data_IF_712693610576
#
_entry.id   IF_712693610576
#
_cell.length_a   1.000
_cell.length_b   1.000
_cell.length_c   1.000
_cell.angle_alpha   90.00
_cell.angle_beta   90.00
_cell.angle_gamma   90.00
#
_symmetry.space_group_name_H-M   'P 1'
#
loop_
_entity.id
_entity.type
_entity.pdbx_description
1 polymer ?
#
# COMPACT_ATOMS: atom_id res chain seq x y z
N UNK A 1 6.03 -19.26 -19.16
CA UNK A 1 7.48 -18.07 -18.61
C UNK A 1 7.63 -18.06 -17.63
N UNK A 2 8.88 -18.09 -17.10
CA UNK A 2 8.82 -17.96 -16.25
C UNK A 2 9.56 -16.40 -15.73
N UNK A 3 8.84 -15.56 -14.65
CA UNK A 3 9.73 -14.02 -14.81
C UNK A 3 10.36 -14.16 -13.80
N UNK A 4 11.73 -13.25 -13.56
CA UNK A 4 12.72 -13.10 -13.48
C UNK A 4 12.24 -11.20 -12.61
N UNK A 5 11.81 -11.44 -10.99
CA UNK A 5 11.36 -10.20 -10.61
C UNK A 5 13.47 -9.74 -9.62
N UNK A 6 13.58 -8.68 -10.04
CA UNK A 6 14.33 -8.08 -9.42
C UNK A 6 14.14 -7.27 -8.11
N UNK A 7 14.40 -7.80 -6.99
CA UNK A 7 13.68 -7.20 -6.04
C UNK A 7 14.16 -5.48 -6.06
N UNK A 8 12.99 -4.83 -5.42
CA UNK A 8 12.96 -3.60 -6.01
C UNK A 8 13.88 -2.89 -4.73
N UNK A 9 13.88 -3.47 -3.28
CA UNK A 9 14.59 -2.60 -2.74
C UNK A 9 16.13 -3.30 -2.53
N UNK A 10 17.13 -2.05 -1.88
CA UNK A 10 18.37 -1.87 -2.39
C UNK A 10 19.17 -1.87 -0.91
N UNK A 11 18.05 -1.21 -0.23
CA UNK A 11 18.73 -1.51 1.65
C UNK A 11 17.25 -0.81 2.94
N UNK A 12 17.19 -1.00 3.75
CA UNK A 12 16.45 -0.69 4.63
C UNK A 12 17.06 -0.08 6.21
N UNK A 13 16.44 0.56 6.36
CA UNK A 13 17.06 1.27 7.55
C UNK A 13 15.76 1.91 8.64
N UNK A 14 15.44 1.41 9.91
CA UNK A 14 14.86 1.76 10.58
C UNK A 14 13.06 0.98 9.65
N UNK A 15 12.28 2.63 9.82
CA UNK A 15 11.25 2.22 8.65
C UNK A 15 11.57 2.62 7.77
N UNK A 16 12.44 2.96 6.95
CA UNK A 16 12.66 3.61 5.37
C UNK A 16 13.55 1.79 4.66
N UNK A 17 12.50 2.22 3.63
CA UNK A 17 13.22 1.48 2.41
C UNK A 17 13.72 2.28 1.51
N UNK A 18 15.02 1.87 0.94
CA UNK A 18 15.87 2.91 0.14
C UNK A 18 15.11 1.46 -1.25
N UNK A 19 14.97 1.99 -2.70
CA UNK A 19 14.79 1.59 -3.65
C UNK A 19 15.79 1.40 -4.67
N UNK A 20 15.87 0.71 -5.51
CA UNK A 20 17.18 0.25 -6.67
C UNK A 20 16.84 1.57 -7.78
N UNK A 21 15.83 2.47 -7.92
CA UNK A 21 15.51 3.50 -8.43
C UNK A 21 16.06 5.20 -7.49
N UNK A 22 16.79 4.70 -6.54
CA UNK A 22 17.12 5.99 -5.30
C UNK A 22 15.88 6.69 -4.65
N UNK A 23 14.78 5.59 -5.10
CA UNK A 23 13.32 6.21 -4.33
C UNK A 23 13.31 5.76 -2.62
N UNK A 24 13.43 6.78 -1.69
CA UNK A 24 13.44 6.21 -0.58
C UNK A 24 11.68 6.44 0.40
N UNK A 25 11.29 4.90 0.83
CA UNK A 25 9.93 5.38 1.48
C UNK A 25 9.71 4.87 2.56
N UNK A 26 8.98 5.73 3.57
CA UNK A 26 9.09 5.89 5.02
C UNK A 26 7.86 4.77 5.09
N UNK A 27 7.60 3.40 5.95
CA UNK A 27 6.59 2.97 6.30
C UNK A 27 6.19 3.31 7.53
N UNK A 28 4.56 2.79 7.63
CA UNK A 28 3.89 3.57 8.51
C UNK A 28 2.93 2.19 8.95
N UNK A 29 2.38 1.88 10.05
CA UNK A 29 1.37 1.23 10.20
C UNK A 29 0.26 2.15 11.08
N UNK A 30 -0.81 2.15 10.86
CA UNK A 30 -1.52 2.55 10.98
C UNK A 30 -3.25 1.82 11.58
N UNK A 31 -2.99 2.01 13.32
CA UNK A 31 -4.44 1.03 13.58
C UNK A 31 -5.67 1.10 13.37
N UNK A 32 -6.46 0.00 13.53
CA UNK A 32 -7.58 -0.15 13.65
C UNK A 32 -8.83 1.18 13.91
N UNK A 33 -9.33 1.84 13.63
CA UNK A 33 -9.90 2.77 14.39
C UNK A 33 -11.43 2.41 14.12
N UNK A 34 -12.05 1.52 15.27
CA UNK A 34 -13.18 1.60 15.53
C UNK A 34 -14.11 2.86 15.25
N UNK A 35 -15.23 3.04 14.48
CA UNK A 35 -15.55 3.91 14.15
C UNK A 35 -17.44 3.13 13.86
N UNK A 36 -18.22 2.80 14.55
CA UNK A 36 -19.63 2.62 13.95
C UNK A 36 -20.17 3.37 13.19
N UNK A 37 -20.64 2.52 12.19
CA UNK A 37 -21.46 2.83 11.02
C UNK A 37 -22.44 4.20 10.92
N UNK A 38 -23.42 4.10 12.46
CA UNK A 38 -24.35 4.50 12.55
C UNK A 38 -24.08 6.53 13.09
N UNK A 39 -22.58 6.50 13.63
CA UNK A 39 -21.55 8.07 13.51
C UNK A 39 -21.83 8.63 13.09
N UNK A 40 -22.80 9.48 12.63
CA UNK A 40 -22.19 10.29 11.39
C UNK A 40 -21.36 11.44 12.18
N UNK A 41 -21.53 11.93 13.01
CA UNK A 41 -20.37 12.85 13.49
C UNK A 41 -19.01 12.03 13.54
N UNK A 42 -18.36 10.94 14.06
CA UNK A 42 -17.35 10.76 14.00
C UNK A 42 -16.91 10.22 12.47
N UNK A 43 -17.14 10.01 11.86
CA UNK A 43 -17.70 9.38 10.52
C UNK A 43 -16.38 11.28 9.88
N UNK A 44 -17.71 12.33 10.42
CA UNK A 44 -17.24 13.60 9.80
C UNK A 44 -16.02 14.28 10.64
N UNK A 45 -15.73 14.18 11.28
CA UNK A 45 -14.44 14.53 11.74
C UNK A 45 -13.29 13.64 11.62
N UNK A 46 -13.66 12.22 11.57
CA UNK A 46 -12.14 11.43 10.87
C UNK A 46 -12.32 11.90 9.84
N UNK A 47 -12.94 11.89 8.63
CA UNK A 47 -12.59 12.53 7.14
C UNK A 47 -11.98 13.81 7.09
N UNK A 48 -12.64 15.10 8.32
CA UNK A 48 -11.59 16.34 8.35
C UNK A 48 -9.84 15.88 8.64
N UNK A 49 -9.98 15.06 9.51
CA UNK A 49 -8.70 14.60 9.95
C UNK A 49 -7.70 13.75 8.81
N UNK A 50 -8.07 13.29 8.21
CA UNK A 50 -7.60 12.26 7.16
C UNK A 50 -7.58 13.45 5.99
N UNK A 51 -8.23 14.55 5.62
CA UNK A 51 -8.11 15.42 5.01
C UNK A 51 -6.93 16.53 4.99
N UNK A 52 -6.75 16.47 6.16
CA UNK A 52 -5.86 17.51 7.09
C UNK A 52 -4.69 16.89 7.01
N UNK A 53 -4.41 15.61 7.06
CA UNK A 53 -3.20 15.08 6.87
C UNK A 53 -2.72 14.98 5.32
N UNK A 54 -3.46 14.36 4.79
CA UNK A 54 -3.31 14.26 2.73
C UNK A 54 -2.46 15.59 2.60
N UNK A 55 -3.37 16.59 2.94
CA UNK A 55 -2.65 17.94 1.95
C UNK A 55 -1.37 18.35 3.20
N UNK A 56 -1.27 17.37 4.47
CA UNK A 56 0.63 17.53 4.81
C UNK A 56 1.71 17.01 3.72
N UNK A 57 0.92 15.85 3.05
CA UNK A 57 1.94 14.70 2.28
C UNK A 57 1.74 15.03 1.00
N UNK A 58 1.04 16.20 0.28
CA UNK A 58 1.61 16.85 -1.05
C UNK A 58 2.57 16.92 -1.68
N UNK A 59 3.91 17.48 -0.82
CA UNK A 59 4.70 17.56 -0.97
C UNK A 59 5.98 16.53 -1.27
N UNK A 60 5.15 15.39 -0.56
CA UNK A 60 6.15 14.27 -0.63
C UNK A 60 5.28 13.37 -2.42
N UNK A 61 4.96 13.63 -3.13
CA UNK A 61 3.92 13.21 -4.36
C UNK A 61 3.77 11.69 -4.14
N UNK A 62 4.54 10.90 -4.18
CA UNK A 62 3.56 9.77 -3.89
C UNK A 62 3.79 9.12 -2.71
N UNK A 63 2.14 8.20 -2.87
CA UNK A 63 1.88 6.95 -1.24
C UNK A 63 1.48 6.36 -1.79
N UNK A 64 1.75 5.04 -1.35
CA UNK A 64 1.23 3.91 -1.01
C UNK A 64 -0.04 3.68 0.18
N UNK A 65 -0.89 2.63 -0.30
CA UNK A 65 -1.82 2.51 0.94
C UNK A 65 -2.71 0.78 0.72
N UNK A 66 -2.24 0.07 1.78
CA UNK A 66 -2.21 -1.27 1.54
C UNK A 66 -3.02 -1.61 2.56
N UNK A 67 -3.98 -2.32 2.74
CA UNK A 67 -5.06 -2.70 3.60
C UNK A 67 -4.68 -4.83 3.34
N UNK A 68 -3.99 -4.91 4.43
CA UNK A 68 -3.33 -6.43 4.35
C UNK A 68 -3.58 -7.36 5.16
N UNK A 69 -4.32 -8.87 4.75
CA UNK A 69 -4.85 -9.47 5.66
C UNK A 69 -3.77 -10.17 6.12
N UNK A 70 -3.88 -11.04 7.30
CA UNK A 70 -3.11 -11.47 8.08
C UNK A 70 -3.52 -12.58 8.58
N UNK A 71 -3.24 -13.48 8.61
CA UNK A 71 -3.74 -14.70 9.53
C UNK A 71 -3.38 -14.41 10.70
N UNK A 72 -4.67 -14.96 11.85
CA UNK A 72 -4.76 -14.81 13.25
C UNK A 72 -3.57 -15.67 13.64
N UNK A 73 -3.25 -16.39 13.15
CA UNK A 73 -1.35 -17.15 13.68
C UNK A 73 -2.02 -17.72 15.24
N UNK A 74 -3.06 -18.52 15.19
CA UNK A 74 -3.89 -18.88 16.31
C UNK A 74 -2.83 -19.89 16.82
N UNK A 75 -2.62 -21.28 16.01
CA UNK A 75 -1.60 -22.03 16.79
C UNK A 75 -0.49 -21.44 17.31
N UNK A 76 0.46 -20.52 16.43
CA UNK A 76 1.72 -19.47 16.96
C UNK A 76 1.50 -19.10 18.26
N UNK A 77 0.27 -18.50 18.37
CA UNK A 77 -0.26 -17.99 19.43
C UNK A 77 -0.01 -19.01 20.66
N UNK A 78 -0.67 -20.10 20.20
CA UNK A 78 -0.94 -21.07 21.13
C UNK A 78 0.34 -21.96 21.48
N UNK A 79 1.30 -21.86 20.95
CA UNK A 79 2.80 -22.42 20.88
C UNK A 79 3.48 -21.65 21.72
N UNK A 80 3.27 -20.53 21.47
CA UNK A 80 4.05 -19.20 22.57
C UNK A 80 3.12 -19.48 24.15
N UNK A 81 2.44 -19.45 24.18
CA UNK A 81 1.45 -20.03 25.62
C UNK A 81 2.29 -21.32 26.08
N UNK A 82 2.12 -22.55 24.98
CA UNK A 82 2.32 -23.84 25.62
C UNK A 82 3.83 -23.82 26.29
N UNK A 83 4.86 -22.82 25.36
CA UNK A 83 6.52 -22.73 25.55
C UNK A 83 6.55 -22.05 27.08
N UNK A 84 5.50 -21.30 28.07
CA UNK A 84 5.23 -20.29 28.91
C UNK A 84 4.43 -21.08 29.92
N UNK A 85 4.38 -22.55 29.31
CA UNK A 85 3.78 -23.90 30.72
C UNK A 85 4.74 -24.28 31.31
N UNK A 86 4.42 -24.17 32.69
CA UNK A 86 5.22 -25.10 33.52
C UNK A 86 5.44 -26.44 33.67
N UNK A 87 6.50 -27.19 33.44
CA UNK A 87 6.28 -28.52 32.99
C UNK A 87 6.03 -29.43 33.55
N UNK A 88 5.34 -29.30 34.61
CA UNK A 88 4.40 -29.79 35.64
C UNK A 88 2.77 -29.81 34.98
N UNK A 89 2.76 -28.84 34.53
CA UNK A 89 1.08 -28.33 34.11
C UNK A 89 1.03 -28.72 32.38
N UNK A 90 2.24 -28.99 31.75
CA UNK A 90 2.43 -28.75 30.08
C UNK A 90 1.54 -29.80 29.46
N UNK A 91 1.42 -30.81 29.58
CA UNK A 91 0.43 -32.11 29.19
C UNK A 91 -0.72 -31.86 29.08
N UNK A 92 -1.65 -31.11 30.30
CA UNK A 92 -2.67 -30.76 31.12
C UNK A 92 -3.17 -29.48 29.90
N UNK A 93 -2.14 -28.41 29.99
CA UNK A 93 -1.88 -27.05 29.02
C UNK A 93 -2.47 -27.37 27.71
N UNK A 94 -1.28 -28.34 27.03
CA UNK A 94 -1.22 -28.82 25.52
C UNK A 94 -2.37 -28.89 25.42
N UNK A 95 -3.12 -30.05 25.96
CA UNK A 95 -4.42 -30.10 25.59
C UNK A 95 -5.76 -29.50 25.74
N UNK A 96 -5.68 -28.22 26.77
CA UNK A 96 -6.65 -27.20 26.59
C UNK A 96 -6.55 -26.64 25.38
N UNK A 97 -4.68 -26.13 25.10
CA UNK A 97 -5.08 -24.87 23.96
C UNK A 97 -5.63 -25.64 23.01
N UNK A 98 -4.88 -26.79 22.47
CA UNK A 98 -5.17 -27.66 20.96
C UNK A 98 -6.75 -27.29 21.37
N UNK A 99 -7.63 -27.92 21.99
CA UNK A 99 -8.74 -28.12 21.88
C UNK A 99 -9.29 -26.47 21.86
N UNK A 100 -8.79 -25.55 22.46
CA UNK A 100 -9.05 -23.97 22.25
C UNK A 100 -8.92 -23.68 20.98
N UNK A 101 -7.89 -24.21 20.21
CA UNK A 101 -7.47 -23.52 18.90
C UNK A 101 -8.89 -24.07 17.75
N UNK A 102 -9.13 -25.41 18.32
CA UNK A 102 -10.06 -26.25 17.07
C UNK A 102 -11.11 -25.46 17.48
N UNK A 103 -11.68 -25.27 18.66
CA UNK A 103 -12.94 -24.36 18.99
C UNK A 103 -12.85 -23.14 18.50
N UNK A 104 -12.27 -22.44 18.20
CA UNK A 104 -11.92 -20.80 17.83
C UNK A 104 -11.81 -21.16 16.67
N UNK A 105 -11.29 -21.86 16.00
CA UNK A 105 -11.40 -22.02 14.67
C UNK A 105 -12.46 -22.41 13.53
N UNK A 106 -13.50 -23.26 14.39
CA UNK A 106 -14.65 -23.59 14.11
C UNK A 106 -15.61 -22.10 14.16
N UNK A 107 -15.35 -21.68 15.84
CA UNK A 107 -15.97 -20.19 15.75
C UNK A 107 -16.06 -19.37 15.07
N UNK A 108 -14.96 -18.88 14.14
CA UNK A 108 -14.37 -17.52 13.93
C UNK A 108 -15.54 -17.46 12.38
N UNK A 109 -15.86 -16.83 12.01
CA UNK A 109 -16.55 -16.61 10.76
C UNK A 109 -15.60 -15.99 9.84
N UNK A 110 -14.23 -14.86 10.16
CA UNK A 110 -13.48 -14.32 9.88
C UNK A 110 -11.83 -14.92 10.62
N UNK A 111 -11.29 -15.50 9.84
CA UNK A 111 -10.10 -16.11 10.15
C UNK A 111 -8.89 -14.75 10.26
N UNK A 112 -9.13 -13.89 9.71
CA UNK A 112 -8.22 -12.53 9.06
C UNK A 112 -8.32 -11.23 9.60
N UNK A 113 -7.05 -11.06 10.18
CA UNK A 113 -7.04 -9.42 11.26
C UNK A 113 -6.26 -8.73 9.99
N UNK A 114 -6.97 -7.57 9.54
CA UNK A 114 -6.15 -6.39 8.73
C UNK A 114 -5.37 -5.35 9.41
N UNK A 115 -4.04 -5.23 9.07
CA UNK A 115 -3.03 -4.07 9.05
C UNK A 115 -3.29 -2.92 7.91
N UNK A 116 -3.51 -1.86 8.12
CA UNK A 116 -3.42 -1.05 7.52
C UNK A 116 -1.83 -0.58 7.12
N UNK A 117 -1.05 -0.74 6.10
CA UNK A 117 0.25 0.13 5.98
C UNK A 117 0.40 1.25 4.88
N UNK A 118 0.81 2.26 5.46
CA UNK A 118 1.18 2.95 4.23
C UNK A 118 2.64 3.38 4.35
N UNK A 119 2.69 3.26 2.95
CA UNK A 119 4.17 3.67 2.55
C UNK A 119 4.48 5.39 2.10
N UNK A 120 5.35 6.15 2.07
CA UNK A 120 5.73 7.50 1.77
C UNK A 120 6.63 8.23 0.99
N UNK A 121 6.65 8.16 0.17
CA UNK A 121 8.20 8.92 -0.82
C UNK A 121 8.80 9.67 -0.40
N UNK A 122 9.70 9.89 0.14
CA UNK A 122 10.77 10.97 0.91
C UNK A 122 11.28 11.88 0.25
N UNK A 123 11.33 12.95 0.20
CA UNK A 123 12.31 14.12 -0.56
C UNK A 123 13.36 13.91 0.69
N UNK A 124 14.52 14.09 -0.19
CA UNK A 124 15.83 14.05 0.21
C UNK A 124 16.11 16.13 0.63
N UNK A 125 16.42 16.28 2.00
CA UNK A 125 16.58 17.01 2.36
C UNK A 125 18.10 17.85 1.82
N UNK A 126 18.13 19.10 0.88
CA UNK A 126 19.18 20.00 1.02
C UNK A 126 19.51 20.82 1.83
N UNK A 127 20.13 20.28 2.81
CA UNK A 127 20.69 20.90 3.93
C UNK A 127 21.75 22.12 3.43
N UNK A 128 21.10 23.50 3.17
CA UNK A 128 21.73 24.96 3.26
C UNK A 128 22.52 25.01 1.38
N UNK A 129 21.97 24.03 0.99
CA UNK A 129 22.48 23.85 -0.41
C UNK A 129 22.40 25.08 -1.01
N UNK A 130 23.81 26.00 -1.38
CA UNK A 130 23.85 26.79 -2.13
C UNK A 130 23.42 26.66 -3.89
N UNK A 131 22.75 27.73 -5.02
CA UNK A 131 22.89 27.14 -5.90
C UNK A 131 23.47 26.46 -7.22
N UNK A 132 25.30 26.54 -6.49
CA UNK A 132 26.07 25.35 -6.82
C UNK A 132 25.98 24.14 -6.50
N UNK A 133 25.35 24.18 -5.48
CA UNK A 133 25.35 22.67 -4.65
C UNK A 133 24.18 21.73 -5.22
N UNK A 134 23.30 22.65 -5.80
CA UNK A 134 21.64 22.05 -6.28
C UNK A 134 22.16 21.77 -7.80
N UNK A 135 23.14 22.69 -8.39
CA UNK A 135 23.76 22.17 -10.06
C UNK A 135 24.98 21.39 -9.62
N UNK A 136 25.58 21.16 -8.51
CA UNK A 136 26.26 19.44 -8.80
C UNK A 136 25.33 18.46 -8.15
N UNK A 137 24.65 18.26 -7.32
CA UNK A 137 23.60 17.27 -7.16
C UNK A 137 22.97 17.04 -8.28
N UNK A 138 22.59 18.16 -9.61
CA UNK A 138 21.63 17.46 -10.25
C UNK A 138 22.76 17.28 -11.48
N UNK A 139 23.99 17.61 -11.31
CA UNK A 139 25.01 16.81 -12.31
C UNK A 139 25.57 15.26 -11.43
N UNK A 140 25.24 14.97 -10.30
CA UNK A 140 25.81 14.24 -9.72
C UNK A 140 24.82 13.24 -9.61
N UNK A 141 23.15 13.63 -10.16
CA UNK A 141 22.15 12.59 -9.88
C UNK A 141 21.88 12.07 -11.71
N UNK A 142 22.64 12.66 -12.44
CA UNK A 142 22.48 12.72 -13.58
C UNK A 142 23.98 11.48 -14.21
N UNK A 143 25.13 11.94 -13.72
CA UNK A 143 25.96 10.99 -13.94
C UNK A 143 26.00 9.52 -13.10
N UNK A 144 24.81 9.33 -12.07
CA UNK A 144 24.28 8.07 -11.29
C UNK A 144 23.36 7.55 -12.29
N UNK A 145 22.66 7.91 -12.91
CA UNK A 145 22.00 7.72 -14.44
C UNK A 145 22.38 6.95 -15.17
N UNK A 146 23.31 7.60 -15.34
CA UNK A 146 24.70 6.65 -16.54
C UNK A 146 25.59 6.16 -16.30
N UNK A 147 25.84 5.93 -15.06
CA UNK A 147 26.81 4.84 -14.30
C UNK A 147 25.70 3.78 -14.22
N UNK A 148 24.31 3.70 -13.88
CA UNK A 148 23.37 2.84 -13.46
C UNK A 148 22.83 2.17 -14.91
N UNK A 149 23.15 2.78 -16.11
CA UNK A 149 22.69 2.49 -17.17
C UNK A 149 24.04 1.87 -17.76
N UNK A 150 25.12 2.20 -17.32
CA UNK A 150 26.46 1.42 -18.03
C UNK A 150 26.64 0.04 -16.80
N UNK A 151 25.73 -0.48 -15.90
CA UNK A 151 25.67 -1.37 -14.99
C UNK A 151 26.88 -1.22 -13.68
N UNK A 152 27.34 0.15 -13.51
CA UNK A 152 28.12 0.58 -12.32
C UNK A 152 26.98 0.59 -11.11
N UNK A 153 27.51 -0.17 -9.80
CA UNK A 153 26.44 -0.28 -8.87
C UNK A 153 27.41 1.19 -7.93
N UNK A 154 26.66 1.89 -7.88
CA UNK A 154 27.24 2.99 -6.66
C UNK A 154 27.25 2.62 -5.31
N UNK A 155 28.52 2.74 -4.57
CA UNK A 155 28.66 3.14 -3.21
C UNK A 155 28.05 3.78 -2.21
N UNK A 156 26.84 3.17 -1.60
CA UNK A 156 26.02 4.06 -0.62
C UNK A 156 26.68 4.23 0.60
N UNK A 157 25.93 5.69 0.55
CA UNK A 157 26.93 5.96 2.02
C UNK A 157 26.15 5.58 3.35
N UNK A 158 26.88 5.03 3.90
CA UNK A 158 26.46 3.91 5.24
C UNK A 158 25.33 4.82 6.11
N UNK A 159 25.37 6.30 5.99
CA UNK A 159 24.22 7.43 6.46
C UNK A 159 23.32 7.78 5.39
N UNK A 160 22.91 7.07 4.72
CA UNK A 160 22.25 7.63 3.55
C UNK A 160 20.83 7.84 3.84
N UNK A 161 20.64 7.35 5.19
CA UNK A 161 18.83 7.26 5.62
C UNK A 161 19.20 9.19 6.22
N UNK A 162 20.37 9.69 6.81
CA UNK A 162 20.51 10.66 7.45
C UNK A 162 19.67 12.39 6.68
N UNK A 163 19.52 11.83 4.76
CA UNK A 163 18.88 12.87 4.52
C UNK A 163 17.91 13.24 4.58
N UNK A 164 16.57 12.26 5.14
CA UNK A 164 15.24 11.48 4.78
C UNK A 164 14.87 12.26 6.22
N UNK A 165 15.85 11.96 7.36
CA UNK A 165 15.27 12.26 8.83
C UNK A 165 14.12 13.40 9.10
N UNK A 166 14.42 14.42 8.66
CA UNK A 166 13.62 15.69 8.93
C UNK A 166 12.04 15.33 8.05
N UNK A 167 11.98 15.07 6.90
CA UNK A 167 11.24 14.78 5.94
C UNK A 167 10.23 13.66 6.87
N UNK A 168 10.94 12.26 6.84
CA UNK A 168 10.10 11.83 7.48
C UNK A 168 9.95 11.85 8.48
N UNK A 169 10.42 12.77 9.83
CA UNK A 169 9.77 13.42 10.82
C UNK A 169 8.36 14.29 10.66
N UNK A 170 8.75 14.72 9.89
CA UNK A 170 7.56 15.89 9.41
C UNK A 170 6.25 14.84 9.14
N UNK A 171 6.56 13.63 7.84
CA UNK A 171 5.42 12.81 7.70
C UNK A 171 4.42 11.79 8.95
N UNK A 172 5.82 11.73 9.85
CA UNK A 172 5.46 10.76 11.09
C UNK A 172 4.81 11.67 12.11
N UNK A 173 4.55 13.14 12.46
CA UNK A 173 4.17 14.26 13.10
C UNK A 173 2.37 13.79 12.32
N UNK A 174 2.39 14.51 10.99
CA UNK A 174 1.12 14.09 10.27
C UNK A 174 -0.10 13.20 10.33
N UNK A 175 1.21 11.88 10.06
CA UNK A 175 0.35 10.52 10.25
C UNK A 175 -0.29 10.32 12.41
N UNK A 176 0.40 10.97 13.56
CA UNK A 176 0.37 10.74 14.74
C UNK A 176 -0.91 11.57 14.83
N UNK A 177 -1.95 11.81 14.35
CA UNK A 177 -3.35 12.07 14.58
C UNK A 177 -4.02 10.98 14.31
N UNK A 178 -3.78 9.68 13.52
CA UNK A 178 -3.94 8.87 13.13
C UNK A 178 -3.88 7.23 13.96
N UNK A 179 -2.94 7.75 15.01
CA UNK A 179 -2.37 6.85 16.11
C UNK A 179 -0.96 6.02 15.63
N UNK A 180 -0.97 6.50 14.13
CA UNK A 180 0.44 5.71 13.04
C UNK A 180 1.44 5.55 14.12
N UNK A 181 2.26 4.10 13.86
CA UNK A 181 3.52 3.52 14.18
C UNK A 181 4.29 3.14 12.93
N UNK A 182 5.93 4.15 13.37
CA UNK A 182 6.46 3.58 12.18
C UNK A 182 6.76 1.93 12.57
N UNK A 183 7.37 0.97 11.42
CA UNK A 183 7.43 -0.43 11.20
C UNK A 183 8.95 -0.08 11.67
N UNK A 184 9.53 -1.28 12.34
CA UNK A 184 10.44 -1.78 13.18
C UNK A 184 10.78 -2.11 11.68
N UNK A 185 11.85 -2.42 12.10
CA UNK A 185 13.49 -2.71 10.37
C UNK A 185 12.64 -4.29 10.58
N UNK A 186 12.20 -5.23 11.40
CA UNK A 186 11.92 -6.45 11.22
C UNK A 186 10.32 -6.38 10.99
N UNK A 187 9.49 -5.70 11.42
CA UNK A 187 8.30 -5.18 10.66
C UNK A 187 8.25 -5.05 8.89
N UNK A 188 9.15 -4.34 8.99
CA UNK A 188 9.45 -3.56 7.37
C UNK A 188 9.90 -4.93 6.46
N UNK A 189 10.81 -5.74 7.16
CA UNK A 189 11.44 -6.92 5.98
C UNK A 189 10.57 -7.91 6.16
N UNK A 190 9.78 -8.57 7.14
CA UNK A 190 8.37 -9.00 7.08
C UNK A 190 7.41 -8.69 6.19
N UNK A 191 6.85 -7.17 6.34
CA UNK A 191 6.40 -6.63 5.35
C UNK A 191 6.60 -6.91 4.05
N UNK A 192 7.74 -6.82 3.67
CA UNK A 192 8.37 -7.08 2.19
C UNK A 192 8.08 -8.22 2.46
N UNK A 193 8.66 -9.15 2.95
CA UNK A 193 8.48 -10.82 2.78
C UNK A 193 7.17 -11.23 2.00
N UNK A 194 6.05 -10.66 2.91
CA UNK A 194 4.59 -11.39 2.78
C UNK A 194 4.52 -11.23 1.20
N UNK A 195 4.59 -10.31 0.88
CA UNK A 195 4.46 -9.38 -1.22
C UNK A 195 5.20 -11.20 -1.62
N UNK A 196 5.80 -11.83 -1.82
CA UNK A 196 6.13 -13.30 -2.38
C UNK A 196 5.83 -14.28 -1.60
N UNK A 197 4.92 -14.13 -0.51
CA UNK A 197 4.65 -15.35 0.37
C UNK A 197 2.97 -15.45 0.49
N UNK A 198 2.31 -14.89 -0.40
CA UNK A 198 1.28 -14.76 -0.53
C UNK A 198 0.48 -15.81 -0.48
N UNK A 199 -0.57 -15.96 1.34
CA UNK A 199 -1.25 -17.25 1.49
C UNK A 199 -0.16 -18.57 1.72
N UNK A 200 1.21 -18.67 1.70
CA UNK A 200 1.48 -19.65 1.86
C UNK A 200 1.82 -19.51 3.04
N UNK A 201 1.78 -21.34 3.57
CA UNK A 201 1.52 -21.11 5.37
C UNK A 201 2.90 -20.66 5.86
N UNK A 202 3.40 -19.94 6.56
CA UNK A 202 4.80 -19.83 7.75
C UNK A 202 4.72 -19.22 8.45
N UNK A 203 5.38 -19.90 9.30
CA UNK A 203 6.08 -18.72 10.64
C UNK A 203 6.30 -17.65 10.42
N UNK A 204 5.90 -16.81 11.61
CA UNK A 204 6.43 -15.17 11.04
C UNK A 204 8.19 -15.16 11.54
N UNK A 205 8.20 -16.27 13.08
CA UNK A 205 10.28 -16.65 13.57
C UNK A 205 10.66 -17.12 12.79
N UNK A 206 10.26 -17.87 11.91
CA UNK A 206 11.51 -18.88 10.96
C UNK A 206 11.74 -17.73 9.49
N UNK A 207 10.63 -17.02 9.50
CA UNK A 207 11.59 -16.19 8.45
C UNK A 207 12.04 -14.97 8.79
N UNK A 208 12.08 -14.51 10.03
CA UNK A 208 12.51 -13.52 11.03
C UNK A 208 14.60 -14.36 11.21
N UNK A 209 14.26 -15.32 11.58
CA UNK A 209 15.27 -16.23 11.82
C UNK A 209 16.13 -16.70 10.56
N UNK A 210 15.52 -16.35 9.36
CA UNK A 210 16.59 -16.70 8.16
C UNK A 210 16.52 -15.66 7.54
N UNK A 211 16.61 -14.27 8.06
CA UNK A 211 16.97 -13.09 7.49
C UNK A 211 17.90 -12.65 6.84
N UNK A 212 19.18 -13.19 7.51
CA UNK A 212 20.11 -12.68 6.52
C UNK A 212 20.76 -13.94 5.61
N UNK A 213 19.96 -15.14 5.71
CA UNK A 213 20.07 -16.27 4.33
C UNK A 213 18.64 -15.79 3.37
N UNK A 214 18.45 -14.80 3.45
CA UNK A 214 17.15 -15.13 3.02
C UNK A 214 17.27 -14.02 1.79
N UNK A 215 16.86 -14.60 0.34
CA UNK A 215 16.74 -14.10 -0.94
C UNK A 215 15.71 -13.78 -1.37
N UNK A 216 15.13 -12.50 -1.41
CA UNK A 216 13.67 -12.44 -2.00
C UNK A 216 13.41 -13.22 -3.58
N UNK A 217 14.38 -13.54 -3.73
CA UNK A 217 14.74 -14.04 -5.14
C UNK A 217 14.21 -15.69 -5.35
N UNK A 218 14.75 -16.21 -4.12
CA UNK A 218 14.05 -17.50 -3.77
C UNK A 218 13.08 -17.99 -4.16
N UNK A 219 11.94 -16.98 -4.75
CA UNK A 219 10.69 -17.25 -4.88
C UNK A 219 10.69 -17.05 -6.10
N UNK A 220 9.99 -17.91 -6.51
CA UNK A 220 9.80 -18.46 -8.08
C UNK A 220 8.24 -17.86 -8.51
N UNK A 221 8.04 -16.89 -9.16
CA UNK A 221 6.70 -16.65 -9.92
C UNK A 221 6.75 -17.21 -11.78
N UNK A 222 5.85 -18.05 -11.58
CA UNK A 222 4.84 -18.51 -13.06
C UNK A 222 3.83 -18.18 -13.32
N UNK A 223 3.82 -17.47 -14.39
CA UNK A 223 2.88 -16.50 -14.82
C UNK A 223 1.90 -17.70 -15.90
N UNK A 224 0.35 -18.04 -15.39
CA UNK A 224 -0.01 -19.35 -15.81
C UNK A 224 -1.50 -18.45 -16.81
N UNK A 225 -2.19 -19.14 -17.58
CA UNK A 225 -3.20 -19.10 -18.48
C UNK A 225 -4.29 -18.40 -17.60
N UNK A 226 -5.18 -17.12 -17.70
CA UNK A 226 -6.17 -16.82 -17.52
C UNK A 226 -5.83 -15.62 -16.24
N UNK A 227 -4.41 -15.43 -16.64
CA UNK A 227 -4.24 -13.93 -15.37
C UNK A 227 -3.89 -14.45 -14.15
N UNK A 228 -3.50 -15.49 -13.92
CA UNK A 228 -3.48 -16.46 -12.38
C UNK A 228 -1.79 -16.42 -12.66
N UNK A 229 -0.98 -16.10 -11.42
CA UNK A 229 0.43 -16.24 -10.86
C UNK A 229 0.65 -17.14 -9.96
N UNK A 230 1.22 -18.38 -9.81
CA UNK A 230 1.78 -19.00 -9.22
C UNK A 230 2.84 -19.33 -8.34
N UNK A 231 3.33 -18.44 -7.05
CA UNK A 231 4.37 -18.28 -6.42
C UNK A 231 4.74 -19.25 -5.92
N UNK A 232 5.96 -20.11 -5.88
CA UNK A 232 6.91 -21.19 -5.64
C UNK A 232 7.63 -20.45 -4.79
N UNK A 233 7.92 -21.29 -3.23
CA UNK A 233 8.95 -20.55 -2.09
C UNK A 233 9.37 -22.05 -1.42
N UNK A 234 10.26 -21.91 -0.83
CA UNK A 234 10.98 -23.32 0.12
C UNK A 234 9.81 -23.27 1.37
N UNK A 235 9.06 -22.27 1.66
CA UNK A 235 7.91 -22.64 2.19
C UNK A 235 6.94 -23.22 1.95
N UNK A 236 6.07 -23.14 0.90
CA UNK A 236 4.90 -23.65 -0.62
C UNK A 236 5.00 -23.39 -1.47
N UNK A 237 3.43 -23.05 -2.19
CA UNK A 237 3.38 -22.65 -3.19
C UNK A 237 1.55 -22.20 -2.62
N UNK A 238 1.74 -21.00 -3.43
CA UNK A 238 0.04 -20.27 -3.81
C UNK A 238 0.05 -19.78 -5.18
N UNK A 239 -1.50 -19.59 -5.28
CA UNK A 239 -2.17 -18.94 -6.66
C UNK A 239 -2.23 -17.54 -6.28
N UNK A 240 -1.63 -16.46 -6.95
CA UNK A 240 -2.46 -15.10 -6.74
C UNK A 240 -2.70 -14.59 -8.13
N UNK A 241 -3.90 -13.62 -7.65
CA UNK A 241 -4.66 -12.81 -9.17
C UNK A 241 -4.67 -11.48 -8.15
N UNK A 242 -4.47 -10.24 -9.24
CA UNK A 242 -4.52 -8.98 -9.29
C UNK A 242 -5.28 -8.51 -9.99
N UNK A 243 -6.71 -7.99 -9.68
CA UNK A 243 -7.61 -7.58 -9.78
C UNK A 243 -7.59 -5.82 -9.77
N UNK A 244 -7.18 -5.20 -11.18
CA UNK A 244 -7.05 -3.72 -11.10
C UNK A 244 -9.16 -3.39 -11.14
N UNK A 245 -9.27 -2.51 -10.14
CA UNK A 245 -10.67 -1.37 -9.89
C UNK A 245 -10.89 -0.42 -10.52
N UNK A 246 -11.58 -1.07 -11.67
CA UNK A 246 -11.70 -0.14 -13.11
C UNK A 246 -12.29 1.24 -12.32
N UNK A 247 -13.14 1.02 -11.78
CA UNK A 247 -14.44 2.68 -11.88
C UNK A 247 -14.27 2.42 -10.43
N UNK A 248 -14.55 3.32 -9.59
CA UNK A 248 -14.90 3.88 -8.71
C UNK A 248 -16.82 4.56 -8.48
N UNK A 249 -17.38 4.31 -8.08
CA UNK A 249 -18.98 4.93 -7.94
C UNK A 249 -18.51 6.41 -7.50
N UNK A 250 -18.87 7.28 -8.35
CA UNK A 250 -19.19 8.68 -8.05
C UNK A 250 -19.21 8.50 -6.54
N UNK A 251 -20.47 7.91 -6.28
CA UNK A 251 -20.91 8.49 -4.45
C UNK A 251 -21.31 7.08 -4.60
N UNK A 252 -20.49 6.66 -2.99
CA UNK A 252 -20.41 5.67 -2.39
C UNK A 252 -21.89 5.61 -1.29
N UNK A 253 -22.89 5.14 -1.63
CA UNK A 253 -24.53 5.09 -0.68
C UNK A 253 -23.78 3.99 0.39
N UNK A 254 -23.58 4.35 1.19
CA UNK A 254 -22.99 3.29 2.44
C UNK A 254 -21.99 2.62 2.26
N UNK A 255 -21.64 2.32 1.25
CA UNK A 255 -20.56 0.64 1.02
C UNK A 255 -19.05 1.17 1.21
N UNK A 256 -18.03 0.49 1.91
CA UNK A 256 -17.08 0.76 2.41
C UNK A 256 -16.37 -0.63 1.49
N UNK A 257 -15.36 0.29 0.56
CA UNK A 257 -14.50 -1.20 0.08
C UNK A 257 -14.04 -1.91 0.97
N UNK A 258 -13.22 -1.19 1.67
CA UNK A 258 -12.24 -1.36 2.79
C UNK A 258 -13.21 -2.20 3.58
N UNK A 259 -14.41 -1.93 4.30
CA UNK A 259 -15.13 -2.90 5.20
C UNK A 259 -15.51 -4.33 4.50
N UNK A 260 -16.03 -4.05 3.12
CA UNK A 260 -16.48 -5.16 2.28
C UNK A 260 -15.23 -6.30 2.24
N UNK A 261 -13.86 -5.93 2.17
CA UNK A 261 -12.82 -6.56 1.60
C UNK A 261 -12.38 -7.59 3.34
N UNK A 262 -12.58 -6.88 4.09
CA UNK A 262 -13.04 -7.30 5.64
C UNK A 262 -13.67 -8.22 6.04
N UNK A 263 -14.94 -8.54 5.29
CA UNK A 263 -15.93 -9.47 5.60
C UNK A 263 -15.53 -10.40 4.46
N UNK A 264 -15.14 -10.54 3.55
CA UNK A 264 -14.91 -11.47 3.11
C UNK A 264 -14.10 -12.87 4.01
N UNK A 265 -14.58 -14.35 3.61
CA UNK A 265 -13.81 -15.45 4.34
C UNK A 265 -13.10 -16.02 3.42
N UNK A 266 -12.19 -15.51 2.48
CA UNK A 266 -10.67 -15.59 2.33
C UNK A 266 -9.63 -14.49 2.44
N UNK A 267 -8.28 -14.21 2.08
CA UNK A 267 -7.65 -13.82 2.25
C UNK A 267 -8.08 -12.45 1.04
N UNK A 268 -8.03 -11.56 0.86
CA UNK A 268 -7.46 -10.55 -0.12
C UNK A 268 -6.94 -8.86 0.66
N UNK A 269 -5.97 -8.90 -0.57
CA UNK A 269 -5.22 -7.67 0.32
C UNK A 269 -6.05 -6.07 -0.74
N UNK A 270 -6.03 -5.45 -0.80
CA UNK A 270 -5.99 -4.03 -0.99
C UNK A 270 -4.93 -3.03 -1.40
N UNK A 271 -4.75 -3.03 -2.46
CA UNK A 271 -3.73 -1.93 -2.56
C UNK A 271 -3.83 -0.64 -3.31
N UNK A 272 -3.54 0.05 -2.66
CA UNK A 272 -3.74 1.41 -3.70
C UNK A 272 -2.24 2.37 -3.87
N UNK A 273 -2.62 2.88 -5.25
CA UNK A 273 -1.13 3.49 -5.30
C UNK A 273 -1.43 5.09 -5.73
N UNK A 274 -1.09 5.92 -5.00
CA UNK A 274 -1.57 7.42 -5.30
C UNK A 274 -0.23 8.34 -5.62
N UNK A 275 -0.94 9.53 -6.35
CA UNK A 275 0.56 10.60 -7.00
C UNK A 275 -0.82 11.57 -6.49
N UNK A 276 0.09 12.97 -6.01
CA UNK A 276 -0.20 14.22 -5.98
C UNK A 276 -0.07 14.73 -7.77
N UNK A 277 -0.97 15.28 -8.00
CA UNK A 277 -0.69 15.62 -9.01
C UNK A 277 -1.18 17.10 -9.42
N UNK A 278 0.40 18.01 -10.31
CA UNK A 278 -0.04 19.29 -10.08
C UNK A 278 -1.10 19.88 -11.62
N UNK A 279 -1.98 20.99 -10.84
CA UNK A 279 -3.60 21.56 -11.39
C UNK A 279 -2.88 21.81 -12.55
N UNK A 280 -1.53 22.43 -13.21
CA UNK A 280 -1.63 22.65 -14.40
C UNK A 280 -1.83 21.73 -15.62
N UNK A 281 -1.04 20.66 -15.80
CA UNK A 281 -1.09 19.01 -15.94
C UNK A 281 -2.35 18.58 -16.35
N UNK A 282 -3.11 19.17 -15.20
CA UNK A 282 -4.87 18.43 -15.18
C UNK A 282 -5.37 19.08 -15.97
N UNK A 283 -5.35 20.70 -16.05
CA UNK A 283 -6.38 21.39 -16.45
C UNK A 283 -6.22 21.34 -18.23
N UNK A 284 -5.16 20.98 -18.97
CA UNK A 284 -5.37 20.22 -20.06
C UNK A 284 -5.55 19.02 -20.68
N UNK A 285 -5.67 18.35 -20.15
CA UNK A 285 -6.46 16.58 -19.47
C UNK A 285 -8.11 17.21 -19.78
N UNK A 286 -8.58 17.80 -18.62
CA UNK A 286 -10.04 18.42 -18.14
C UNK A 286 -10.45 18.84 -19.93
N UNK A 287 -9.87 19.96 -19.95
CA UNK A 287 -10.67 20.66 -21.22
C UNK A 287 -10.81 19.79 -22.88
N UNK A 288 -9.81 18.65 -22.76
CA UNK A 288 -9.90 17.71 -23.99
C UNK A 288 -10.86 17.32 -23.20
N UNK A 289 -11.45 16.23 -22.75
CA UNK A 289 -12.28 15.43 -21.72
C UNK A 289 -14.03 16.51 -22.12
N UNK A 290 -13.53 17.78 -21.59
CA UNK A 290 -15.05 18.36 -21.27
C UNK A 290 -15.36 18.69 -22.70
N UNK A 291 -14.44 18.88 -23.92
CA UNK A 291 -14.84 19.22 -25.29
C UNK A 291 -15.41 18.29 -26.00
N UNK A 292 -14.89 16.64 -25.77
CA UNK A 292 -15.18 15.49 -25.85
C UNK A 292 -16.61 15.42 -25.47
N UNK A 293 -16.90 15.28 -24.32
CA UNK A 293 -18.41 15.46 -23.64
C UNK A 293 -19.22 16.35 -24.29
N UNK A 294 -18.73 17.36 -25.06
CA UNK A 294 -19.77 18.53 -25.04
C UNK A 294 -20.36 17.86 -26.63
N UNK A 295 -18.86 17.05 -27.16
CA UNK A 295 -19.11 17.22 -29.20
C UNK A 295 -20.45 15.89 -28.78
N UNK A 296 -20.01 15.20 -27.41
CA UNK A 296 -21.03 13.89 -27.89
C UNK A 296 -22.41 14.33 -27.27
N UNK A 297 -22.78 15.25 -26.69
CA UNK A 297 -24.10 15.79 -26.12
C UNK A 297 -24.31 16.62 -27.10
N UNK A 298 -23.96 17.28 -28.03
CA UNK A 298 -24.64 18.01 -28.87
C UNK A 298 -24.78 16.90 -30.36
N UNK A 299 -23.57 15.70 -30.69
CA UNK A 299 -24.18 14.99 -31.58
C UNK A 299 -25.56 14.27 -30.65
N UNK A 300 -25.81 13.66 -29.64
CA UNK A 300 -27.13 13.07 -29.56
C UNK A 300 -28.18 14.06 -29.35
N UNK A 301 -27.94 15.43 -28.97
CA UNK A 301 -29.38 16.00 -29.31
C UNK A 301 -29.57 16.01 -31.07
N UNK A 302 -28.64 16.30 -31.76
CA UNK A 302 -28.84 16.70 -33.34
C UNK A 302 -29.30 15.09 -33.88
N UNK A 303 -29.18 14.03 -33.36
CA UNK A 303 -29.35 12.40 -33.72
C UNK A 303 -31.19 12.09 -32.99
N UNK A 304 -31.15 12.93 -31.94
CA UNK A 304 -32.74 12.11 -30.89
C UNK A 304 -32.36 11.24 -30.71
N UNK A 305 -31.31 10.85 -30.36
CA UNK A 305 -30.69 9.77 -29.54
C UNK A 305 -30.62 9.87 -27.82
N UNK A 306 -31.00 8.72 -27.43
CA UNK A 306 -31.28 8.76 -25.69
C UNK A 306 -29.91 8.90 -24.98
N UNK A 307 -29.00 10.05 -23.92
CA UNK A 307 -27.99 9.64 -23.92
C UNK A 307 -28.23 9.20 -22.96
N UNK A 308 -26.88 8.43 -22.99
CA UNK A 308 -26.43 7.05 -21.82
C UNK A 308 -26.24 7.86 -20.28
N UNK A 309 -27.10 7.58 -19.35
CA UNK A 309 -26.45 7.94 -18.07
C UNK A 309 -25.55 8.26 -17.63
N UNK A 310 -24.50 7.40 -17.77
CA UNK A 310 -22.55 7.21 -17.95
C UNK A 310 -22.24 8.96 -17.93
N UNK A 311 -22.89 9.39 -19.58
CA UNK A 311 -22.33 10.37 -20.45
C UNK A 311 -22.38 11.47 -19.46
N UNK A 312 -23.61 11.57 -19.39
CA UNK A 312 -24.73 12.87 -18.40
C UNK A 312 -23.37 13.09 -16.96
N UNK A 313 -23.54 11.84 -16.24
CA UNK A 313 -22.97 11.41 -14.88
C UNK A 313 -21.05 12.00 -15.24
N UNK A 314 -20.49 11.64 -16.19
CA UNK A 314 -19.34 11.91 -16.48
C UNK A 314 -18.64 13.17 -16.86
N UNK A 315 -19.88 14.01 -17.37
CA UNK A 315 -19.93 15.46 -17.25
C UNK A 315 -20.49 16.16 -16.50
N UNK A 316 -20.93 15.86 -15.11
CA UNK A 316 -21.02 16.44 -13.86
C UNK A 316 -19.71 16.66 -13.47
N UNK A 317 -19.35 15.26 -13.11
CA UNK A 317 -18.56 14.54 -12.19
C UNK A 317 -16.82 15.73 -13.03
N UNK A 318 -16.88 15.98 -13.91
CA UNK A 318 -15.88 16.54 -14.91
C UNK A 318 -16.05 18.05 -14.23
N UNK A 319 -17.00 18.53 -14.73
CA UNK A 319 -17.37 20.04 -14.22
C UNK A 319 -17.61 20.69 -12.60
N UNK A 320 -17.52 19.50 -11.97
CA UNK A 320 -17.54 19.81 -10.12
C UNK A 320 -15.42 19.49 -10.20
N UNK A 321 -15.50 18.74 -10.98
CA UNK A 321 -13.66 18.28 -10.80
C UNK A 321 -12.80 19.79 -11.22
N UNK A 322 -13.19 20.07 -12.55
CA UNK A 322 -12.98 21.84 -12.78
C UNK A 322 -13.26 22.94 -11.87
N UNK A 323 -14.02 22.75 -11.27
CA UNK A 323 -14.53 23.61 -10.08
C UNK A 323 -13.64 23.92 -8.86
N UNK A 324 -13.37 22.46 -8.72
CA UNK A 324 -12.17 22.10 -7.30
C UNK A 324 -10.67 22.19 -8.08
N UNK A 325 -10.56 22.44 -9.18
CA UNK A 325 -9.67 22.47 -10.04
C UNK A 325 -9.19 24.19 -10.26
N UNK A 326 -10.21 25.11 -10.07
CA UNK A 326 -9.96 26.39 -9.90
C UNK A 326 -10.08 26.89 -8.89
N UNK A 327 -10.73 26.21 -7.47
CA UNK A 327 -10.44 26.44 -6.24
C UNK A 327 -9.19 25.90 -5.83
N UNK A 328 -8.01 25.41 -6.46
CA UNK A 328 -6.68 25.40 -5.81
C UNK A 328 -6.61 23.53 -5.46
N UNK A 329 -7.69 23.18 -5.56
CA UNK A 329 -8.28 22.04 -3.98
C UNK A 329 -6.71 21.26 -4.55
N UNK A 330 -6.32 19.75 -3.54
CA UNK A 330 -5.53 18.85 -4.52
C UNK A 330 -5.99 17.74 -5.07
N UNK A 331 -5.44 17.69 -6.57
CA UNK A 331 -5.65 16.33 -6.80
C UNK A 331 -4.97 15.14 -6.61
N UNK A 332 -5.54 13.96 -6.45
CA UNK A 332 -5.13 12.68 -6.43
C UNK A 332 -5.21 12.06 -7.64
N UNK A 333 -4.45 11.43 -8.75
CA UNK A 333 -4.50 10.25 -9.39
C UNK A 333 -4.19 8.72 -8.51
N UNK A 334 -5.05 7.70 -8.50
CA UNK A 334 -4.79 6.47 -7.69
C UNK A 334 -4.98 5.87 -8.89
N UNK A 335 -4.40 4.88 -8.35
CA UNK A 335 -4.55 3.12 -9.34
C UNK A 335 -4.96 2.05 -7.87
N UNK A 336 -6.03 1.55 -7.73
CA UNK A 336 -6.70 0.20 -7.11
C UNK A 336 -6.46 -0.71 -7.51
N UNK A 337 -5.53 -2.00 -6.44
CA UNK A 337 -5.82 -3.32 -6.86
C UNK A 337 -6.23 -4.44 -5.35
N UNK A 338 -7.17 -5.18 -6.36
CA UNK A 338 -7.80 -5.95 -5.06
C UNK A 338 -6.39 -7.51 -5.86
N UNK A 339 -6.06 -7.92 -4.72
CA UNK A 339 -5.00 -9.01 -4.42
C UNK A 339 -5.35 -10.42 -4.05
N UNK A 340 -6.00 -10.92 -4.86
CA UNK A 340 -6.43 -12.82 -4.52
C UNK A 340 -5.49 -13.59 -4.29
N UNK A 341 -5.47 -14.38 -2.96
CA UNK A 341 -4.61 -15.60 -2.88
C UNK A 341 -5.37 -16.58 -2.62
N UNK A 342 -4.84 -17.89 -2.95
CA UNK A 342 -4.97 -19.36 -2.20
C UNK A 342 -3.86 -20.35 -2.65
N UNK A 343 -3.77 -20.71 -1.18
CA UNK A 343 -2.60 -22.14 -1.46
C UNK A 343 -3.49 -23.28 -2.06
#
# INVERSE_FOLDING_TARGET
MSITLTYPIRETHENLALKKDQTVVAYYRIPNTPITITDDEKKGKHKITVAQMMKKLQKNKFFEISLIPKDYLLEEKMRDFSDALADDSRELGEELLLYTVDRLTDEMEIPYQFDWVVGVTLRKQNHGATVKDLAYESFNEFSEKIAKGLGYEYELSPTWYEDYKSDEFTIFQAFSVLRAKRLSNEELFYYQRMQYLRYIPHYKKEVLANRAQFNITDTLIKVLKGGFLKLESPYGSSFVTILPVGKFPVQFNGFHLGEFIQRLNFPVELRIKAEFIDTGKIKGRMGRSNTRYRNIMEEAENTDTVQQDEIIMGSISLKDLMKKVGNKEDIIEYGAYLIVSAS
#
